data_IF_789614403430
#
_entry.id   IF_789614403430
#
_cell.length_a   1.000
_cell.length_b   1.000
_cell.length_c   1.000
_cell.angle_alpha   90.00
_cell.angle_beta   90.00
_cell.angle_gamma   90.00
#
_symmetry.space_group_name_H-M   'P 1'
#
loop_
_entity.id
_entity.type
_entity.pdbx_description
1 polymer ?
#
# COMPACT_ATOMS: atom_id res chain seq x y z
N UNK A 1 -21.15 -2.36 11.07
CA UNK A 1 -21.88 -3.43 11.79
C UNK A 1 -21.74 -4.44 11.96
N UNK A 2 -21.67 -5.07 10.90
CA UNK A 2 -21.54 -7.13 10.46
C UNK A 2 -20.02 -7.53 10.43
N UNK A 3 -19.07 -6.89 10.30
CA UNK A 3 -17.74 -7.31 11.08
C UNK A 3 -17.80 -7.59 12.62
N UNK A 4 -18.04 -6.31 13.28
CA UNK A 4 -18.64 -6.56 14.84
C UNK A 4 -19.09 -7.61 15.62
N UNK A 5 -20.27 -7.85 14.62
CA UNK A 5 -20.95 -9.02 14.96
C UNK A 5 -20.82 -10.27 14.89
N UNK A 6 -19.88 -10.05 13.41
CA UNK A 6 -18.91 -11.69 13.02
C UNK A 6 -17.62 -11.82 14.01
N UNK A 7 -17.23 -10.81 15.21
CA UNK A 7 -16.15 -10.56 16.10
C UNK A 7 -15.29 -10.65 14.84
N UNK A 8 -15.11 -9.91 14.03
CA UNK A 8 -13.72 -9.81 13.19
C UNK A 8 -12.61 -8.59 13.81
N UNK A 9 -12.99 -7.61 14.17
CA UNK A 9 -12.07 -6.71 14.79
C UNK A 9 -13.11 -6.03 16.03
N UNK A 10 -12.08 -4.92 16.45
CA UNK A 10 -12.48 -3.86 17.32
C UNK A 10 -12.07 -2.63 17.20
N UNK A 11 -12.23 -1.62 17.85
CA UNK A 11 -11.56 -0.16 18.53
C UNK A 11 -11.84 -0.19 20.10
N UNK A 12 -10.92 0.76 20.67
CA UNK A 12 -11.13 0.87 22.04
C UNK A 12 -10.21 2.47 21.72
N UNK A 13 -10.83 3.13 22.92
CA UNK A 13 -10.77 4.41 22.64
C UNK A 13 -9.46 4.68 23.50
N UNK A 14 -8.65 3.79 24.22
CA UNK A 14 -7.62 3.43 25.19
C UNK A 14 -6.62 3.35 24.08
N UNK A 15 -6.60 2.87 22.89
CA UNK A 15 -5.74 2.67 22.07
C UNK A 15 -5.72 3.43 21.18
N UNK A 16 -6.64 4.33 20.48
CA UNK A 16 -6.96 5.15 20.01
C UNK A 16 -8.17 5.11 18.79
N UNK A 17 -8.23 6.27 18.09
CA UNK A 17 -9.36 6.28 17.16
C UNK A 17 -8.52 5.76 15.72
N UNK A 18 -9.34 5.31 14.80
CA UNK A 18 -8.44 4.81 13.59
C UNK A 18 -7.36 3.64 13.55
N UNK A 19 -7.78 2.83 15.00
CA UNK A 19 -6.32 1.83 14.87
C UNK A 19 -7.38 0.86 15.22
N UNK A 20 -7.01 -0.03 14.07
CA UNK A 20 -8.31 -1.33 14.52
C UNK A 20 -7.83 -2.55 14.99
N UNK A 21 -8.02 -3.26 15.71
CA UNK A 21 -7.47 -4.27 16.90
C UNK A 21 -8.16 -5.56 16.10
N UNK A 22 -7.53 -6.17 15.20
CA UNK A 22 -8.05 -7.33 14.63
C UNK A 22 -7.99 -8.73 15.88
N UNK A 23 -9.38 -8.85 15.45
CA UNK A 23 -9.44 -10.48 16.37
C UNK A 23 -9.34 -11.32 16.05
N UNK A 24 -9.31 -12.67 16.62
CA UNK A 24 -9.03 -13.78 15.58
C UNK A 24 -9.44 -14.14 14.16
N UNK A 25 -10.48 -14.37 14.43
CA UNK A 25 -11.36 -14.35 13.42
C UNK A 25 -11.46 -13.61 12.03
N UNK A 26 -10.74 -12.29 12.78
CA UNK A 26 -10.53 -11.34 11.59
C UNK A 26 -9.08 -11.45 11.05
N UNK A 27 -8.02 -11.90 11.65
CA UNK A 27 -6.77 -12.55 11.38
C UNK A 27 -6.46 -13.30 10.55
N UNK A 28 -7.58 -14.43 10.96
CA UNK A 28 -7.40 -15.52 9.54
C UNK A 28 -7.85 -15.10 8.48
N UNK A 29 -8.66 -14.20 8.32
CA UNK A 29 -8.89 -13.41 6.61
C UNK A 29 -8.13 -12.89 5.95
N UNK A 30 -7.49 -12.06 7.10
CA UNK A 30 -6.06 -11.12 7.02
C UNK A 30 -4.72 -12.24 6.32
N UNK A 31 -4.87 -12.84 6.87
CA UNK A 31 -3.42 -14.14 6.45
C UNK A 31 -3.64 -14.85 5.10
N UNK A 32 -4.92 -15.20 5.25
CA UNK A 32 -5.66 -15.69 3.83
C UNK A 32 -5.49 -15.04 2.72
N UNK A 33 -5.38 -13.52 3.08
CA UNK A 33 -5.59 -12.38 1.68
C UNK A 33 -3.90 -12.62 1.78
N UNK A 34 -3.22 -12.56 2.69
CA UNK A 34 -1.95 -12.42 2.03
C UNK A 34 -0.85 -13.51 1.64
N UNK A 35 -1.59 -14.62 2.35
CA UNK A 35 -0.98 -15.77 1.88
C UNK A 35 -1.06 -16.25 -0.03
N UNK A 36 -2.47 -16.25 -0.21
CA UNK A 36 -2.96 -15.62 -1.53
C UNK A 36 -2.10 -14.44 -2.56
N UNK A 37 -1.68 -13.65 -1.94
CA UNK A 37 -0.98 -12.67 -2.44
C UNK A 37 0.38 -12.99 -2.69
N UNK A 38 0.98 -13.40 -1.78
CA UNK A 38 2.12 -14.16 -1.82
C UNK A 38 1.79 -14.84 -2.84
N UNK A 39 1.76 -16.16 -2.75
CA UNK A 39 1.69 -17.07 -4.18
C UNK A 39 1.78 -16.64 -5.22
N UNK A 40 0.92 -15.53 -5.43
CA UNK A 40 0.76 -15.20 -6.99
C UNK A 40 1.58 -14.08 -7.39
N UNK A 41 2.35 -13.37 -6.21
CA UNK A 41 4.16 -12.64 -6.06
C UNK A 41 4.66 -13.06 -6.54
N UNK A 42 5.30 -14.61 -5.97
CA UNK A 42 5.92 -15.93 -5.63
C UNK A 42 5.95 -16.31 -7.20
N UNK A 43 5.19 -16.44 -8.08
CA UNK A 43 5.12 -16.58 -9.40
C UNK A 43 5.34 -15.97 -10.58
N UNK A 44 5.60 -14.56 -10.30
CA UNK A 44 6.16 -13.00 -11.05
C UNK A 44 7.41 -12.84 -10.82
N UNK A 45 8.18 -13.72 -9.65
CA UNK A 45 9.43 -13.19 -9.02
C UNK A 45 9.56 -11.88 -8.13
N UNK A 46 9.00 -12.06 -7.62
CA UNK A 46 8.63 -11.27 -6.45
C UNK A 46 9.68 -11.24 -5.03
N UNK A 47 10.68 -10.28 -5.06
CA UNK A 47 11.18 -10.36 -3.50
C UNK A 47 10.19 -10.20 -2.15
N UNK A 48 9.93 -10.73 -1.39
CA UNK A 48 9.14 -10.39 -0.01
C UNK A 48 10.25 -9.61 0.84
N UNK A 49 10.18 -8.29 1.16
CA UNK A 49 11.10 -7.81 2.39
C UNK A 49 10.58 -6.94 3.37
N UNK A 50 11.04 -6.54 4.31
CA UNK A 50 10.16 -6.11 5.60
C UNK A 50 11.25 -4.84 5.84
N UNK A 51 10.23 -3.78 6.27
CA UNK A 51 10.91 -2.64 6.58
C UNK A 51 10.11 -1.92 7.86
N UNK A 52 11.27 -1.20 8.50
CA UNK A 52 10.92 -0.34 9.98
C UNK A 52 9.38 0.26 9.76
N UNK A 53 8.50 0.58 10.90
CA UNK A 53 7.81 1.14 10.79
C UNK A 53 8.16 2.54 11.05
N UNK A 54 9.23 3.30 11.16
CA UNK A 54 9.77 4.34 11.68
C UNK A 54 10.81 4.71 10.81
N UNK A 55 11.51 5.94 10.17
CA UNK A 55 12.73 5.98 9.43
C UNK A 55 12.90 7.88 9.88
N UNK A 56 14.36 8.02 9.33
CA UNK A 56 14.26 9.45 9.60
C UNK A 56 13.84 10.47 8.85
N UNK A 57 13.53 11.63 9.33
CA UNK A 57 13.01 13.08 8.69
C UNK A 57 13.72 13.56 7.47
N UNK A 58 15.25 12.68 7.43
CA UNK A 58 16.05 12.80 6.22
C UNK A 58 15.24 12.44 5.18
N UNK A 59 15.30 10.82 5.34
CA UNK A 59 14.66 10.17 4.14
C UNK A 59 12.86 10.81 3.62
N UNK A 60 12.38 11.12 4.53
CA UNK A 60 11.20 11.77 3.88
C UNK A 60 11.28 12.91 3.04
N UNK A 61 12.01 13.94 3.85
CA UNK A 61 12.32 15.22 2.49
C UNK A 61 13.24 14.81 1.95
N UNK A 62 13.72 13.80 1.73
CA UNK A 62 14.70 12.95 0.34
C UNK A 62 13.65 13.03 -0.72
N UNK A 63 12.37 12.23 -0.25
CA UNK A 63 11.46 11.84 -0.64
C UNK A 63 10.33 12.53 -1.18
N UNK A 64 10.13 13.97 -0.44
CA UNK A 64 9.25 14.89 -0.68
C UNK A 64 8.34 14.51 0.17
N UNK A 65 8.01 13.45 0.94
CA UNK A 65 7.07 13.21 1.64
C UNK A 65 6.66 14.08 2.77
N UNK A 66 8.55 14.47 3.39
CA UNK A 66 7.72 15.56 4.52
C UNK A 66 8.67 16.95 4.15
N UNK A 67 7.71 17.78 4.08
CA UNK A 67 6.68 18.59 4.19
C UNK A 67 5.33 18.74 3.66
N UNK A 68 5.73 18.13 2.51
CA UNK A 68 4.38 18.07 1.40
C UNK A 68 3.23 17.52 1.86
N UNK A 69 3.23 16.19 2.92
CA UNK A 69 2.08 15.89 3.29
C UNK A 69 1.89 15.80 4.99
N UNK A 70 2.59 17.23 5.14
CA UNK A 70 2.47 17.08 7.09
C UNK A 70 1.33 16.99 7.65
N UNK A 71 0.32 17.66 7.21
CA UNK A 71 -1.57 17.76 7.63
C UNK A 71 -2.04 16.11 7.32
N UNK A 72 -1.19 15.36 6.57
CA UNK A 72 -1.38 14.01 6.97
C UNK A 72 -0.53 13.02 7.66
N UNK A 73 0.54 13.50 8.38
CA UNK A 73 1.47 12.66 8.92
C UNK A 73 1.38 13.03 10.38
N UNK A 74 1.39 11.42 11.10
CA UNK A 74 2.08 11.89 12.34
C UNK A 74 2.90 13.11 12.73
N UNK A 75 3.26 13.67 13.97
CA UNK A 75 3.48 14.70 14.47
C UNK A 75 5.10 13.59 14.37
N UNK A 76 6.34 14.45 13.93
CA UNK A 76 7.86 13.82 14.15
C UNK A 76 7.68 13.52 15.12
N UNK A 77 8.93 12.15 15.93
CA UNK A 77 9.12 12.12 16.91
C UNK A 77 10.69 13.03 16.86
N UNK A 78 10.74 13.37 17.93
CA UNK A 78 12.22 14.67 17.91
C UNK A 78 13.27 13.77 19.02
N UNK A 79 14.21 13.92 19.22
CA UNK A 79 15.40 13.78 19.85
C UNK A 79 15.06 14.03 21.54
N UNK A 80 15.00 13.54 22.63
CA UNK A 80 15.17 14.29 23.53
C UNK A 80 16.08 15.78 23.99
N UNK A 81 17.31 15.33 23.48
CA UNK A 81 18.12 16.71 23.63
C UNK A 81 17.79 17.77 22.82
N UNK A 82 17.68 17.38 21.44
CA UNK A 82 17.08 18.70 20.88
C UNK A 82 15.96 19.47 21.13
N UNK A 83 14.84 18.38 22.01
CA UNK A 83 13.88 19.38 22.92
C UNK A 83 14.03 19.86 23.99
N UNK A 84 15.45 19.30 24.62
CA UNK A 84 15.64 20.22 25.49
C UNK A 84 16.90 21.75 25.52
N UNK A 85 17.37 21.61 24.19
CA UNK A 85 17.83 22.17 23.72
C UNK A 85 17.48 24.00 23.18
N UNK A 86 15.91 23.12 22.54
CA UNK A 86 14.84 24.26 22.25
C UNK A 86 14.47 24.86 23.88
N UNK A 87 13.86 24.42 24.27
CA UNK A 87 13.35 24.70 25.51
C UNK A 87 14.24 25.75 26.53
N UNK A 88 15.52 25.67 26.07
CA UNK A 88 16.52 26.14 26.91
C UNK A 88 17.08 27.52 26.19
N UNK A 89 16.92 27.35 25.04
CA UNK A 89 16.68 28.64 23.96
C UNK A 89 15.11 29.76 24.15
N UNK A 90 14.25 28.98 24.61
CA UNK A 90 12.99 29.46 24.11
C UNK A 90 12.25 29.89 23.13
N UNK A 91 12.73 28.68 22.63
CA UNK A 91 12.15 28.59 20.84
C UNK A 91 10.43 28.18 21.11
N UNK A 92 9.46 28.77 19.87
CA UNK A 92 8.61 28.83 20.28
C UNK A 92 8.19 27.09 19.30
N UNK A 93 6.97 27.06 19.48
CA UNK A 93 6.13 25.56 18.82
C UNK A 93 6.89 25.86 17.42
N UNK A 94 6.06 26.88 16.98
CA UNK A 94 6.69 27.58 15.31
C UNK A 94 7.80 27.55 14.78
N UNK A 95 9.47 27.60 15.31
CA UNK A 95 10.46 27.80 15.66
C UNK A 95 10.91 26.06 15.25
N UNK A 96 10.42 25.32 15.92
CA UNK A 96 10.22 23.73 15.88
C UNK A 96 9.52 23.22 14.92
N UNK A 97 8.92 23.25 14.05
CA UNK A 97 7.99 23.27 13.06
C UNK A 97 9.44 23.39 11.82
N UNK A 98 9.84 24.73 11.64
CA UNK A 98 10.62 25.49 10.87
C UNK A 98 11.95 24.44 10.65
N UNK A 99 12.70 24.35 12.45
CA UNK A 99 14.20 23.73 12.29
C UNK A 99 13.78 22.39 11.81
N UNK A 100 13.09 21.42 11.87
CA UNK A 100 12.56 20.30 11.64
C UNK A 100 12.38 20.40 10.35
N UNK A 101 11.56 21.22 9.33
CA UNK A 101 11.33 21.65 8.08
C UNK A 101 12.54 21.25 7.17
N UNK A 102 14.00 22.55 7.67
CA UNK A 102 15.21 22.89 7.23
C UNK A 102 15.77 21.73 7.45
N UNK A 103 15.98 20.67 8.60
CA UNK A 103 16.53 19.79 8.87
C UNK A 103 17.67 20.29 9.65
N UNK A 104 17.69 21.17 10.65
CA UNK A 104 18.63 21.66 11.81
C UNK A 104 17.94 20.82 12.70
N UNK A 105 16.97 20.22 12.97
CA UNK A 105 16.66 19.29 13.87
C UNK A 105 16.46 17.90 13.45
N UNK A 106 17.28 17.15 13.50
CA UNK A 106 16.47 15.38 12.89
C UNK A 106 15.92 14.81 14.02
N UNK A 107 15.09 13.43 13.50
CA UNK A 107 14.04 12.72 14.03
C UNK A 107 13.70 11.77 13.57
N UNK A 108 12.73 10.87 13.70
CA UNK A 108 11.66 10.34 13.44
C UNK A 108 10.58 10.67 12.80
N UNK A 109 9.91 9.73 11.77
CA UNK A 109 8.83 9.71 11.42
C UNK A 109 7.96 8.51 11.47
N UNK A 110 6.71 8.13 11.81
CA UNK A 110 6.01 6.81 11.38
C UNK A 110 5.70 6.69 9.75
N UNK A 111 6.17 6.21 9.23
CA UNK A 111 6.19 5.57 7.88
C UNK A 111 4.82 6.29 7.25
N UNK A 112 4.62 7.30 6.34
CA UNK A 112 3.33 7.37 5.80
C UNK A 112 3.36 7.01 4.58
N UNK A 113 4.81 6.49 4.10
CA UNK A 113 4.60 5.43 2.55
C UNK A 113 5.48 4.32 3.12
N UNK A 114 5.48 3.18 2.07
CA UNK A 114 6.67 1.94 1.96
C UNK A 114 8.04 2.75 0.93
N UNK A 115 7.57 3.61 -0.19
CA UNK A 115 8.77 3.63 -0.71
C UNK A 115 9.79 4.52 -0.46
N UNK A 116 10.14 4.96 0.16
CA UNK A 116 11.15 5.10 0.55
C UNK A 116 12.37 4.21 1.23
N UNK A 117 11.63 3.55 1.60
CA UNK A 117 12.70 1.98 2.63
C UNK A 117 12.61 1.13 1.41
N UNK A 118 12.07 0.87 0.35
CA UNK A 118 12.12 -0.29 -0.67
C UNK A 118 13.38 0.57 -1.75
N UNK A 119 13.42 2.01 -1.63
CA UNK A 119 14.19 2.49 -2.38
C UNK A 119 15.93 3.03 -2.12
N UNK A 120 15.61 2.52 -0.38
CA UNK A 120 16.72 2.14 0.30
C UNK A 120 17.58 0.94 0.04
N UNK A 121 16.78 -0.05 -0.22
CA UNK A 121 16.65 -1.65 -0.40
C UNK A 121 17.57 -1.78 -2.06
N UNK A 122 16.62 -1.14 -2.33
CA UNK A 122 17.43 -1.46 -3.99
C UNK A 122 18.74 -0.77 -3.65
N UNK A 123 19.17 0.58 -3.30
CA UNK A 123 20.21 1.24 -3.39
C UNK A 123 21.23 0.59 -2.63
N UNK A 124 21.41 -0.42 -1.57
CA UNK A 124 22.28 -0.93 -1.03
C UNK A 124 23.05 -1.92 -1.57
N UNK A 125 22.74 -2.23 -3.07
CA UNK A 125 23.49 -3.13 -3.70
C UNK A 125 23.99 -1.97 -5.28
N UNK A 126 25.09 -2.59 -5.76
CA UNK A 126 25.49 -2.17 -7.25
C UNK A 126 24.68 -3.40 -8.18
N UNK A 127 23.98 -2.70 -8.92
CA UNK A 127 22.93 -3.11 -9.92
C UNK A 127 23.34 -2.61 -11.33
N UNK A 128 23.19 -4.00 -12.12
CA UNK A 128 23.61 -4.36 -13.98
C UNK A 128 22.02 -4.22 -14.54
N UNK A 129 21.84 -3.52 -15.75
CA UNK A 129 20.81 -4.28 -16.62
C UNK A 129 20.57 -5.31 -16.74
N UNK A 130 21.27 -6.54 -15.84
CA UNK A 130 20.86 -8.00 -16.36
C UNK A 130 20.16 -8.09 -14.80
N UNK A 131 20.45 -7.67 -13.62
CA UNK A 131 19.63 -7.64 -12.56
C UNK A 131 18.08 -6.78 -12.72
N UNK A 132 18.14 -6.30 -14.00
CA UNK A 132 16.20 -5.53 -13.59
C UNK A 132 15.60 -6.34 -13.98
N UNK A 133 13.93 -6.69 -13.85
CA UNK A 133 13.31 -6.16 -13.07
C UNK A 133 13.45 -6.26 -11.55
N UNK A 134 14.01 -5.53 -10.74
CA UNK A 134 13.96 -5.92 -8.90
C UNK A 134 12.66 -5.64 -8.76
N UNK A 135 11.93 -6.51 -8.25
CA UNK A 135 10.59 -6.73 -7.94
C UNK A 135 10.19 -6.77 -6.67
N UNK A 136 10.05 -5.49 -5.43
CA UNK A 136 10.38 -6.00 -3.84
C UNK A 136 8.72 -6.04 -3.76
N UNK A 137 8.43 -6.39 -3.00
CA UNK A 137 6.95 -6.43 -2.10
C UNK A 137 7.29 -6.57 -0.52
N UNK A 138 5.87 -5.97 -0.19
CA UNK A 138 5.79 -5.86 1.53
C UNK A 138 4.11 -5.86 1.68
N UNK A 139 3.65 -6.59 2.67
CA UNK A 139 2.56 -6.26 3.62
C UNK A 139 3.28 -5.08 4.51
N UNK A 140 3.13 -4.16 4.10
CA UNK A 140 3.65 -2.21 4.90
C UNK A 140 2.57 -2.36 5.81
N UNK A 141 3.01 -2.04 7.07
CA UNK A 141 1.74 -1.03 7.18
C UNK A 141 2.64 0.00 7.32
N UNK A 142 1.57 1.35 7.49
CA UNK A 142 2.00 2.68 7.02
C UNK A 142 0.96 3.76 7.93
N UNK A 143 1.55 4.54 8.22
CA UNK A 143 0.39 5.74 9.30
C UNK A 143 -0.11 6.85 8.96
N UNK A 144 -1.18 7.17 9.07
CA UNK A 144 -1.49 8.59 8.14
C UNK A 144 -2.09 9.19 9.19
N UNK A 145 -1.81 10.57 9.55
CA UNK A 145 -3.01 11.10 10.82
C UNK A 145 -4.11 11.74 9.61
N UNK A 146 -5.10 11.02 9.71
CA UNK A 146 -6.59 10.82 9.23
C UNK A 146 -7.60 12.30 10.16
N UNK A 147 -8.14 13.36 9.84
CA UNK A 147 -9.01 14.25 10.59
C UNK A 147 -9.89 12.89 11.32
N UNK A 148 -10.76 13.05 12.69
CA UNK A 148 -11.51 12.73 13.10
C UNK A 148 -12.83 12.50 12.44
N UNK A 149 -13.11 13.77 12.06
CA UNK A 149 -14.17 13.28 10.77
C UNK A 149 -14.02 12.84 9.72
N UNK A 150 -13.38 12.10 9.19
CA UNK A 150 -12.63 11.26 8.44
C UNK A 150 -12.75 10.11 8.37
N UNK A 151 -12.49 9.50 9.61
CA UNK A 151 -12.36 8.07 10.14
C UNK A 151 -14.01 7.42 9.88
N UNK A 152 -13.46 6.03 9.20
CA UNK A 152 -15.06 5.40 9.02
C UNK A 152 -14.77 3.73 8.98
N UNK A 153 -15.36 2.92 10.48
CA UNK A 153 -14.85 1.75 10.23
C UNK A 153 -13.37 1.18 9.83
N UNK A 154 -13.46 0.39 9.19
CA UNK A 154 -12.27 -0.11 8.05
C UNK A 154 -11.87 0.77 7.19
N UNK A 155 -12.82 1.47 6.83
CA UNK A 155 -12.71 1.90 5.64
C UNK A 155 -12.09 3.05 5.18
N UNK A 156 -11.26 4.10 6.10
CA UNK A 156 -10.75 4.74 6.91
C UNK A 156 -9.79 5.08 8.28
N UNK A 157 -9.00 4.73 8.24
CA UNK A 157 -7.84 3.89 9.44
C UNK A 157 -6.78 4.94 9.48
N UNK A 158 -6.06 5.00 10.66
CA UNK A 158 -4.80 6.04 10.86
C UNK A 158 -3.44 5.00 10.58
N UNK A 159 -3.93 3.18 10.77
CA UNK A 159 -2.94 2.58 10.65
C UNK A 159 -3.39 1.50 9.54
N UNK A 160 -2.97 0.82 8.78
CA UNK A 160 -3.26 0.37 7.90
C UNK A 160 -2.35 -0.65 7.28
N UNK A 161 -2.71 -1.70 6.50
CA UNK A 161 -1.22 -2.45 5.82
C UNK A 161 -1.65 -2.14 4.14
N UNK A 162 -0.72 -2.32 3.57
CA UNK A 162 -0.70 -2.18 2.26
C UNK A 162 -0.18 -3.52 1.75
N UNK A 163 -0.82 -3.93 0.83
CA UNK A 163 -0.07 -5.13 -0.04
C UNK A 163 0.53 -4.77 -1.21
N UNK A 164 2.34 -3.61 -0.59
CA UNK A 164 2.64 -2.85 -1.69
C UNK A 164 4.31 -3.48 -2.12
N UNK A 165 4.32 -3.21 -3.30
CA UNK A 165 5.87 -3.26 -4.11
C UNK A 165 5.92 -2.03 -4.95
N UNK A 166 7.22 -2.36 -4.77
CA UNK A 166 7.76 -1.55 -6.04
C UNK A 166 8.86 -2.33 -7.05
N UNK A 167 8.95 -2.13 -8.37
CA UNK A 167 9.41 -2.11 -9.40
C UNK A 167 10.27 -1.55 -9.65
N UNK A 168 11.75 -1.82 -9.62
CA UNK A 168 12.69 -0.91 -10.57
C UNK A 168 12.88 -1.74 -11.72
N UNK A 169 13.23 -1.05 -12.68
CA UNK A 169 13.62 -1.66 -14.08
C UNK A 169 13.85 -0.62 -15.13
N UNK A 170 14.31 -1.01 -16.44
CA UNK A 170 14.80 -0.37 -17.20
C UNK A 170 13.60 0.31 -18.09
N UNK A 171 13.62 1.70 -18.77
CA UNK A 171 12.43 2.33 -19.48
C UNK A 171 11.83 1.37 -20.71
N UNK A 172 12.51 0.53 -21.11
CA UNK A 172 12.07 -0.80 -21.79
C UNK A 172 11.22 -1.47 -21.60
N UNK A 173 11.48 -1.97 -20.08
CA UNK A 173 10.23 -2.98 -19.49
C UNK A 173 9.17 -2.28 -18.89
N UNK A 174 9.07 -1.10 -18.68
CA UNK A 174 7.75 -0.31 -18.13
C UNK A 174 6.90 -1.02 -18.76
N UNK A 175 6.58 -0.84 -19.82
CA UNK A 175 5.17 -1.26 -20.51
C UNK A 175 4.69 -3.10 -19.87
N UNK A 176 5.56 -4.05 -20.05
CA UNK A 176 5.91 -5.32 -19.56
C UNK A 176 5.19 -5.76 -17.81
N UNK A 177 6.25 -4.78 -16.87
CA UNK A 177 5.76 -4.31 -15.62
C UNK A 177 4.82 -3.94 -15.21
N UNK A 178 4.21 -2.84 -15.85
CA UNK A 178 2.63 -2.23 -16.07
C UNK A 178 1.32 -3.31 -16.24
N UNK A 179 1.87 -4.06 -17.41
CA UNK A 179 0.95 -5.21 -17.87
C UNK A 179 0.62 -6.07 -16.52
N UNK A 180 2.39 -6.78 -15.99
CA UNK A 180 2.26 -8.02 -14.60
C UNK A 180 1.29 -7.17 -13.59
N UNK A 181 1.56 -6.21 -13.64
CA UNK A 181 0.45 -5.11 -12.15
C UNK A 181 -0.74 -5.67 -12.68
N UNK A 182 -1.16 -4.78 -13.43
CA UNK A 182 -2.94 -5.21 -14.16
C UNK A 182 -3.60 -6.27 -14.01
N UNK A 183 -2.59 -7.18 -14.53
CA UNK A 183 -2.67 -8.77 -14.62
C UNK A 183 -2.92 -9.33 -13.33
N UNK A 184 -2.21 -9.02 -11.95
CA UNK A 184 -2.27 -9.07 -10.33
C UNK A 184 -3.47 -8.69 -10.23
N UNK A 185 -4.00 -7.31 -10.38
CA UNK A 185 -5.18 -6.73 -9.99
C UNK A 185 -6.38 -7.37 -10.59
N UNK A 186 -6.36 -7.62 -11.81
CA UNK A 186 -7.38 -8.50 -12.58
C UNK A 186 -7.94 -9.96 -11.75
N UNK A 187 -6.63 -10.49 -11.31
CA UNK A 187 -6.66 -12.00 -10.56
C UNK A 187 -7.47 -11.43 -9.38
N UNK A 188 -7.09 -10.38 -8.89
CA UNK A 188 -7.57 -10.72 -7.30
C UNK A 188 -8.88 -10.27 -7.47
N UNK A 189 -9.33 -9.35 -7.88
CA UNK A 189 -10.82 -9.06 -8.12
C UNK A 189 -11.37 -9.91 -8.29
N UNK A 190 -11.61 -10.69 -9.46
CA UNK A 190 -12.06 -12.11 -10.25
C UNK A 190 -12.09 -13.14 -9.43
N UNK A 191 -11.11 -12.99 -8.70
CA UNK A 191 -10.99 -14.94 -7.22
C UNK A 191 -12.14 -14.11 -6.81
N UNK A 192 -12.03 -12.99 -6.08
CA UNK A 192 -13.07 -12.68 -5.14
C UNK A 192 -14.57 -12.35 -5.31
N UNK A 193 -14.85 -12.81 -6.89
CA UNK A 193 -16.02 -12.09 -7.24
C UNK A 193 -16.70 -10.79 -7.75
N UNK A 194 -15.28 -9.49 -7.38
CA UNK A 194 -15.58 -8.43 -7.73
C UNK A 194 -15.67 -7.32 -9.37
N UNK A 195 -16.10 -8.66 -10.31
CA UNK A 195 -15.95 -8.20 -11.22
C UNK A 195 -16.08 -7.02 -11.81
N UNK A 196 -17.11 -6.45 -11.26
CA UNK A 196 -17.81 -5.07 -11.70
C UNK A 196 -17.36 -3.91 -11.15
N UNK A 197 -16.22 -3.51 -11.65
CA UNK A 197 -15.15 -2.48 -11.06
C UNK A 197 -15.43 -1.45 -12.08
N UNK A 198 -14.86 -0.17 -11.73
CA UNK A 198 -13.87 0.75 -12.75
C UNK A 198 -12.52 1.26 -12.61
N UNK A 199 -11.95 1.76 -13.84
CA UNK A 199 -10.80 1.77 -14.10
C UNK A 199 -10.64 3.63 -14.47
N UNK A 200 -9.90 4.34 -13.26
CA UNK A 200 -9.50 5.59 -13.98
C UNK A 200 -7.69 5.65 -13.83
N UNK A 201 -7.97 6.34 -15.36
CA UNK A 201 -6.09 6.89 -15.36
C UNK A 201 -6.15 8.42 -14.80
N UNK A 202 -5.72 8.32 -13.61
CA UNK A 202 -5.43 9.88 -12.69
C UNK A 202 -4.05 10.64 -13.43
N UNK A 203 -4.41 11.70 -13.99
CA UNK A 203 -3.42 12.58 -15.07
C UNK A 203 -3.26 13.96 -14.19
N UNK A 204 -1.89 14.55 -14.24
CA UNK A 204 -1.62 15.90 -14.35
C UNK A 204 -1.95 16.62 -14.62
N UNK A 205 -2.69 18.13 -13.46
CA UNK A 205 -2.83 19.09 -14.33
C UNK A 205 -1.81 20.31 -14.42
N UNK A 206 -1.77 20.32 -15.86
CA UNK A 206 -0.25 20.80 -16.54
C UNK A 206 -0.26 22.44 -15.62
N UNK A 207 -1.45 22.98 -15.31
CA UNK A 207 -1.43 24.39 -14.94
C UNK A 207 -1.60 24.38 -13.39
N UNK A 208 -1.26 23.15 -13.02
CA UNK A 208 -0.71 22.98 -10.94
C UNK A 208 0.53 22.54 -11.18
N UNK A 209 1.10 23.77 -9.81
CA UNK A 209 2.75 23.39 -8.74
C UNK A 209 2.67 22.45 -8.15
N UNK A 210 1.28 21.38 -7.80
CA UNK A 210 1.51 19.84 -7.16
C UNK A 210 2.47 19.22 -7.82
N UNK A 211 2.80 19.10 -8.88
CA UNK A 211 3.55 18.63 -9.45
C UNK A 211 4.55 18.60 -9.60
N UNK A 212 5.64 17.20 -9.07
CA UNK A 212 7.42 17.85 -9.17
C UNK A 212 7.79 16.57 -10.38
N UNK A 213 9.01 17.20 -10.48
CA UNK A 213 10.25 16.61 -11.99
C UNK A 213 9.52 16.92 -13.11
N UNK A 214 10.31 16.42 -14.24
CA UNK A 214 10.91 16.43 -15.71
C UNK A 214 9.15 16.89 -16.25
N UNK A 215 8.71 17.73 -16.75
CA UNK A 215 7.48 17.13 -18.13
C UNK A 215 7.76 16.30 -19.22
N UNK A 216 8.95 16.09 -19.19
CA UNK A 216 9.13 14.81 -20.78
C UNK A 216 8.98 13.91 -19.91
N UNK A 217 9.36 13.25 -18.60
CA UNK A 217 9.42 12.17 -17.76
C UNK A 217 7.43 11.94 -17.35
N UNK A 218 7.35 12.90 -17.18
CA UNK A 218 5.17 12.87 -17.28
C UNK A 218 4.64 12.71 -18.41
N UNK A 219 5.03 13.13 -19.72
CA UNK A 219 4.46 12.74 -21.09
C UNK A 219 5.11 11.33 -21.17
N UNK A 220 5.89 10.63 -20.81
CA UNK A 220 6.31 9.59 -20.92
C UNK A 220 5.78 8.71 -20.11
N UNK A 221 5.31 8.59 -18.42
CA UNK A 221 4.86 7.86 -17.76
C UNK A 221 3.22 8.01 -18.12
N UNK A 222 2.69 9.25 -18.49
CA UNK A 222 1.10 8.93 -18.84
C UNK A 222 0.93 8.29 -19.93
N UNK A 223 1.66 8.51 -20.85
CA UNK A 223 1.55 7.71 -22.06
C UNK A 223 1.60 6.19 -21.98
N UNK A 224 2.71 5.27 -21.70
CA UNK A 224 2.73 4.43 -20.67
C UNK A 224 1.45 3.71 -20.31
N UNK A 225 1.32 4.44 -18.76
CA UNK A 225 0.09 4.15 -18.56
C UNK A 225 -1.70 4.16 -19.62
N UNK A 226 -1.41 4.80 -20.73
CA UNK A 226 -2.53 5.01 -21.54
C UNK A 226 -2.70 3.72 -22.43
N UNK A 227 -1.27 3.36 -22.83
CA UNK A 227 -1.38 2.48 -23.51
C UNK A 227 -1.39 1.07 -22.96
N UNK A 228 -0.90 0.81 -21.29
CA UNK A 228 -1.75 -0.15 -20.54
C UNK A 228 -2.96 -0.31 -20.20
N UNK A 229 -3.57 0.73 -19.91
CA UNK A 229 -4.73 0.89 -19.93
C UNK A 229 -5.75 0.22 -20.92
N UNK A 230 -5.79 0.59 -22.43
CA UNK A 230 -6.18 0.34 -23.38
C UNK A 230 -5.95 -0.99 -23.82
N UNK A 231 -5.15 -1.99 -22.88
CA UNK A 231 -5.08 -3.45 -23.15
C UNK A 231 -5.89 -4.01 -22.19
N UNK A 232 -6.57 -3.55 -20.95
CA UNK A 232 -7.57 -4.06 -20.21
C UNK A 232 -9.03 -4.59 -20.95
N UNK A 233 -9.14 -4.34 -21.75
CA UNK A 233 -10.71 -4.76 -22.54
C UNK A 233 -11.81 -3.54 -21.71
N UNK A 234 -11.53 -3.13 -20.92
CA UNK A 234 -12.41 -2.30 -19.81
C UNK A 234 -12.66 -0.76 -20.25
N UNK A 235 -14.07 -0.21 -19.89
CA UNK A 235 -14.10 0.97 -20.08
C UNK A 235 -13.03 2.07 -18.58
N UNK A 236 -12.42 3.13 -19.03
CA UNK A 236 -11.48 4.00 -18.48
C UNK A 236 -12.36 5.04 -18.61
N UNK A 237 -11.89 6.00 -17.23
CA UNK A 237 -12.08 7.93 -17.37
C UNK A 237 -10.57 8.00 -17.16
N UNK A 238 -10.50 9.27 -18.00
CA UNK A 238 -9.25 9.98 -17.66
C UNK A 238 -9.83 11.15 -16.65
N UNK A 239 -8.62 11.40 -15.51
CA UNK A 239 -9.15 12.14 -14.39
C UNK A 239 -7.91 13.32 -14.08
N UNK A 240 -7.81 14.18 -14.86
CA UNK A 240 -6.78 15.44 -14.73
C UNK A 240 -6.94 15.90 -13.79
N UNK A 241 -5.29 16.48 -12.98
CA UNK A 241 -5.10 17.06 -11.67
C UNK A 241 -5.36 15.89 -10.24
N UNK A 242 -5.78 14.31 -10.36
CA UNK A 242 -5.92 13.27 -9.82
C UNK A 242 -4.72 12.84 -9.41
N UNK A 243 -3.29 12.75 -10.13
CA UNK A 243 -2.26 12.13 -10.06
C UNK A 243 -1.86 12.53 -9.14
N UNK A 244 -0.74 11.48 -8.37
CA UNK A 244 0.08 11.55 -7.47
C UNK A 244 1.26 12.72 -7.57
N UNK A 245 1.30 13.51 -6.54
CA UNK A 245 2.04 14.56 -6.82
C UNK A 245 3.75 14.08 -7.77
N UNK A 246 4.27 13.17 -7.68
CA UNK A 246 5.18 12.36 -8.60
C UNK A 246 5.14 11.18 -9.69
N UNK A 247 3.55 11.23 -9.91
CA UNK A 247 3.47 10.46 -10.96
C UNK A 247 1.78 10.03 -11.06
N UNK A 248 1.78 9.51 -12.63
CA UNK A 248 0.29 9.58 -13.24
C UNK A 248 0.10 7.72 -12.43
N UNK A 249 -1.12 7.53 -12.41
CA UNK A 249 -1.59 6.67 -11.47
C UNK A 249 -2.92 6.05 -12.28
N UNK A 250 -2.72 4.57 -12.35
CA UNK A 250 -4.32 3.77 -12.88
C UNK A 250 -4.72 3.25 -11.35
N UNK A 251 -6.26 3.38 -10.96
CA UNK A 251 -6.82 3.94 -9.77
C UNK A 251 -8.11 2.10 -10.41
N UNK A 252 -8.31 1.02 -9.83
CA UNK A 252 -9.51 0.29 -9.74
C UNK A 252 -9.94 1.16 -8.48
N UNK A 253 -11.62 0.96 -9.26
CA UNK A 253 -12.33 1.30 -8.35
C UNK A 253 -13.85 0.53 -8.36
N UNK A 254 -14.03 0.09 -7.01
CA UNK A 254 -15.56 -0.71 -6.68
C UNK A 254 -16.24 0.08 -5.77
N UNK A 255 -17.55 -0.28 -6.37
CA UNK A 255 -18.94 0.71 -5.70
C UNK A 255 -19.55 -0.36 -4.29
N UNK A 256 -19.49 -0.02 -3.21
CA UNK A 256 -20.10 -0.49 -2.06
C UNK A 256 -21.51 -0.79 -2.17
N UNK A 257 -22.49 -1.51 -1.07
CA UNK A 257 -23.58 -1.87 -1.44
C UNK A 257 -24.48 -0.52 -1.53
N UNK A 258 -23.99 0.69 -1.34
CA UNK A 258 -24.71 1.86 -1.15
C UNK A 258 -25.01 2.55 -2.31
N UNK A 259 -23.78 2.02 -3.35
CA UNK A 259 -23.44 3.30 -4.39
C UNK A 259 -22.01 3.90 -4.66
N UNK A 260 -21.67 3.58 -3.65
CA UNK A 260 -20.09 5.25 -3.21
C UNK A 260 -19.08 4.31 -3.48
N UNK A 261 -18.27 4.60 -4.54
CA UNK A 261 -17.03 4.35 -5.15
C UNK A 261 -15.84 4.68 -4.03
N UNK A 262 -15.16 3.61 -4.00
CA UNK A 262 -13.83 3.04 -3.13
C UNK A 262 -12.75 2.61 -4.66
N UNK A 263 -11.33 3.73 -4.35
CA UNK A 263 -10.20 2.89 -5.01
C UNK A 263 -9.47 1.88 -3.67
N UNK A 264 -9.45 0.55 -4.75
CA UNK A 264 -8.96 -0.20 -4.34
C UNK A 264 -7.46 -0.49 -4.99
N UNK A 265 -7.00 -0.66 -5.74
CA UNK A 265 -6.25 -1.25 -6.43
C UNK A 265 -5.50 -0.05 -7.11
N UNK A 266 -3.88 -0.05 -7.25
CA UNK A 266 -3.31 1.30 -7.94
C UNK A 266 -2.04 1.05 -8.74
N UNK A 267 -1.73 1.39 -9.58
CA UNK A 267 -0.01 1.13 -9.57
C UNK A 267 0.13 2.21 -11.15
N UNK A 268 1.18 3.03 -10.40
CA UNK A 268 2.02 4.26 -10.94
C UNK A 268 2.87 4.04 -11.08
N UNK A 269 3.44 4.87 -12.32
CA UNK A 269 4.54 4.67 -12.74
C UNK A 269 5.61 6.24 -12.28
N UNK A 270 6.48 6.12 -11.94
CA UNK A 270 7.43 7.46 -10.86
C UNK A 270 8.86 7.08 -11.85
N UNK A 271 9.61 8.30 -12.34
CA UNK A 271 10.58 8.72 -13.10
C UNK A 271 11.42 9.80 -11.71
N UNK A 272 10.07 10.27 -10.87
CA UNK A 272 10.67 11.33 -10.03
C UNK A 272 11.60 10.70 -8.54
N UNK A 273 10.88 9.65 -8.02
CA UNK A 273 11.57 9.07 -6.62
C UNK A 273 13.07 8.35 -7.28
N UNK A 274 12.93 8.11 -8.23
CA UNK A 274 14.86 7.68 -8.53
C UNK A 274 15.56 8.73 -8.50
N UNK A 275 15.06 9.84 -9.84
CA UNK A 275 16.33 10.92 -9.81
C UNK A 275 16.20 11.45 -8.39
N UNK A 276 15.74 12.10 -7.45
CA UNK A 276 15.66 12.32 -5.70
C UNK A 276 16.54 11.84 -4.58
N UNK A 277 16.90 10.09 -5.12
CA UNK A 277 17.54 9.34 -4.48
C UNK A 277 18.99 8.78 -5.20
N UNK A 278 19.10 9.35 -6.22
CA UNK A 278 20.42 9.41 -7.56
C UNK A 278 20.50 8.08 -7.80
N UNK A 279 19.28 6.98 -7.82
CA UNK A 279 19.70 5.98 -8.51
C UNK A 279 19.80 5.57 -9.79
N UNK A 280 21.06 4.60 -9.39
CA UNK A 280 21.45 4.08 -10.63
C UNK A 280 21.81 2.34 -11.19
N UNK A 281 21.67 2.10 -12.19
CA UNK A 281 22.62 0.60 -12.66
C UNK A 281 23.33 0.63 -13.83
N UNK A 282 24.07 0.05 -13.85
CA UNK A 282 24.90 -0.07 -14.96
C UNK A 282 24.44 -0.86 -15.92
N UNK A 283 24.39 0.16 -16.99
CA UNK A 283 23.83 -0.22 -18.97
C UNK A 283 24.79 -1.53 -19.26
N UNK A 284 23.93 -2.19 -20.21
CA UNK A 284 25.01 -2.70 -21.25
C UNK A 284 26.27 -1.92 -22.00
N UNK A 285 25.74 -1.01 -21.96
CA UNK A 285 26.82 0.52 -22.54
C UNK A 285 28.20 0.76 -21.97
N UNK A 286 27.92 -0.18 -20.16
CA UNK A 286 29.15 0.25 -19.07
C UNK A 286 28.67 1.36 -18.76
N UNK A 287 27.52 2.06 -18.57
CA UNK A 287 27.51 3.88 -18.40
C UNK A 287 25.92 3.80 -16.96
N UNK A 288 26.53 4.59 -16.21
CA UNK A 288 25.47 4.43 -15.36
C UNK A 288 23.87 5.33 -16.13
N UNK A 289 22.97 4.35 -16.01
CA UNK A 289 21.22 4.50 -16.18
C UNK A 289 20.50 4.56 -15.50
N UNK A 290 19.94 5.96 -15.01
CA UNK A 290 18.62 5.90 -14.14
C UNK A 290 16.98 4.92 -14.72
N UNK A 291 16.96 3.89 -13.16
CA UNK A 291 15.88 3.24 -13.19
C UNK A 291 14.74 3.87 -12.70
N UNK A 292 13.40 3.67 -14.15
CA UNK A 292 12.05 3.52 -13.87
C UNK A 292 11.32 2.67 -12.43
N UNK A 293 11.07 3.23 -11.84
CA UNK A 293 10.09 3.39 -10.39
C UNK A 293 8.77 2.65 -11.10
N UNK A 294 8.38 1.68 -10.41
CA UNK A 294 6.11 1.31 -10.54
C UNK A 294 6.34 0.97 -9.68
N UNK A 295 5.57 1.12 -9.20
CA UNK A 295 4.27 1.59 -7.53
C UNK A 295 3.21 0.56 -7.71
N UNK A 296 2.67 -0.36 -6.95
CA UNK A 296 1.56 -1.36 -7.32
C UNK A 296 0.99 -1.53 -6.01
N UNK A 297 -0.44 -1.30 -5.54
CA UNK A 297 -0.71 -1.81 -4.58
C UNK A 297 -2.14 -2.95 -4.91
N UNK A 298 -2.53 -4.06 -5.31
CA UNK A 298 -3.72 -4.67 -5.42
C UNK A 298 -4.81 -4.56 -4.64
N UNK A 299 -4.77 -4.68 -3.43
CA UNK A 299 -5.71 -4.47 -2.55
C UNK A 299 -5.55 -2.78 -1.68
N UNK A 300 -4.32 -2.31 -1.83
CA UNK A 300 -4.42 -1.11 -1.49
C UNK A 300 -4.54 -1.07 -0.01
N UNK A 301 -5.22 -0.79 0.86
CA UNK A 301 -5.41 -0.77 2.15
C UNK A 301 -6.21 -1.99 2.50
N UNK A 302 -5.35 -3.27 3.06
CA UNK A 302 -5.96 -4.16 3.71
C UNK A 302 -7.37 -4.52 4.49
N UNK A 303 -7.12 -2.93 5.12
CA UNK A 303 -8.26 -2.87 5.99
C UNK A 303 -9.82 -2.31 5.39
N UNK A 304 -9.21 -1.54 4.63
CA UNK A 304 -10.77 -1.02 3.30
C UNK A 304 -11.04 -2.26 2.74
N UNK A 305 -9.59 -3.06 2.10
CA UNK A 305 -10.46 -4.34 1.43
C UNK A 305 -11.70 -5.26 2.21
N UNK A 306 -10.40 -5.79 3.11
CA UNK A 306 -11.70 -6.88 4.24
C UNK A 306 -13.07 -5.86 4.65
N UNK A 307 -13.27 -4.59 4.78
CA UNK A 307 -13.98 -3.68 5.10
C UNK A 307 -15.31 -4.24 4.11
N UNK A 308 -14.85 -3.97 2.92
CA UNK A 308 -15.81 -3.86 1.68
C UNK A 308 -15.94 -5.47 0.92
N UNK A 309 -14.95 -6.22 1.48
CA UNK A 309 -15.45 -7.80 1.22
C UNK A 309 -16.53 -8.53 2.51
N UNK A 310 -16.40 -7.44 3.64
CA UNK A 310 -18.21 -8.04 4.75
C UNK A 310 -19.18 -7.56 4.09
N UNK A 311 -18.95 -6.40 3.35
CA UNK A 311 -20.17 -5.86 2.87
C UNK A 311 -20.40 -6.96 1.25
N UNK A 312 -19.46 -6.91 0.31
CA UNK A 312 -19.62 -7.62 -0.50
C UNK A 312 -20.31 -9.11 -0.25
N UNK A 313 -19.80 -9.73 0.64
CA UNK A 313 -20.22 -11.01 0.84
C UNK A 313 -21.25 -11.19 1.81
N UNK A 314 -22.01 -10.23 2.26
CA UNK A 314 -23.08 -10.16 3.50
C UNK A 314 -22.14 -10.82 4.81
N UNK A 315 -20.96 -11.25 4.89
CA UNK A 315 -20.25 -11.77 6.02
C UNK A 315 -20.54 -13.55 5.41
N UNK A 316 -20.84 -14.15 4.84
CA UNK A 316 -21.01 -15.50 3.84
C UNK A 316 -19.31 -15.17 3.05
N UNK A 317 -18.66 -15.38 3.73
CA UNK A 317 -17.25 -15.72 2.76
C UNK A 317 -16.97 -17.02 1.84
N UNK A 318 -16.04 -17.26 0.78
CA UNK A 318 -16.04 -18.09 0.04
C UNK A 318 -14.93 -19.04 1.43
N UNK A 319 -15.26 -20.52 1.00
CA UNK A 319 -14.83 -21.17 2.03
C UNK A 319 -13.23 -21.20 2.30
N UNK A 320 -12.58 -20.66 1.40
CA UNK A 320 -11.39 -20.08 1.79
C UNK A 320 -10.93 -19.44 2.41
N UNK A 321 -11.50 -18.14 2.27
CA UNK A 321 -11.21 -17.16 3.02
C UNK A 321 -12.52 -17.08 4.47
N UNK A 322 -13.18 -17.90 5.04
CA UNK A 322 -14.15 -17.85 5.98
C UNK A 322 -12.77 -18.19 7.03
N UNK A 323 -13.39 -17.58 8.12
CA UNK A 323 -12.60 -17.81 9.23
C UNK A 323 -12.94 -18.61 10.06
N UNK A 324 -14.32 -19.56 9.73
CA UNK A 324 -14.33 -20.87 10.00
C UNK A 324 -15.22 -21.39 8.99
N UNK A 325 -13.91 -22.73 8.55
CA UNK A 325 -14.13 -22.93 7.10
C UNK A 325 -15.60 -24.20 7.72
N UNK A 326 -15.35 -25.12 8.61
CA UNK A 326 -15.90 -26.67 8.67
C UNK A 326 -16.49 -26.58 10.49
N UNK A 327 -17.67 -26.48 10.95
CA UNK A 327 -18.16 -27.12 12.19
C UNK A 327 -18.74 -28.27 12.06
N UNK A 328 -18.05 -29.18 13.00
CA UNK A 328 -18.32 -30.52 13.12
C UNK A 328 -19.57 -30.55 14.81
N UNK A 329 -20.52 -30.88 14.59
CA UNK A 329 -21.75 -31.04 15.65
C UNK A 329 -22.40 -32.46 15.61
N UNK A 330 -21.32 -33.00 16.90
CA UNK A 330 -22.09 -34.24 17.94
C UNK A 330 -23.53 -34.08 18.32
N UNK A 331 -24.10 -35.28 17.66
CA UNK A 331 -25.48 -35.17 17.62
C UNK A 331 -25.85 -36.06 19.27
N UNK A 332 -24.89 -36.09 19.83
CA UNK A 332 -24.51 -36.82 21.25
C UNK A 332 -23.48 -36.63 21.94
N UNK A 333 -23.19 -36.18 23.40
CA UNK A 333 -22.01 -36.42 24.02
C UNK A 333 -21.23 -37.98 23.45
N UNK A 334 -21.76 -38.77 23.83
CA UNK A 334 -21.40 -40.49 22.85
C UNK A 334 -20.52 -39.65 21.74
N UNK A 335 -20.62 -38.91 20.49
CA UNK A 335 -19.71 -39.35 19.64
C UNK A 335 -19.13 -37.76 19.70
N UNK A 336 -18.63 -37.40 21.01
CA UNK A 336 -17.76 -36.26 20.82
C UNK A 336 -16.34 -36.40 20.63
N UNK A 337 -15.98 -37.51 21.22
CA UNK A 337 -14.13 -38.29 20.61
C UNK A 337 -14.18 -38.34 19.36
N UNK A 338 -15.56 -39.12 18.42
CA UNK A 338 -15.07 -38.96 17.24
C UNK A 338 -15.23 -38.03 16.44
N UNK A 339 -15.62 -37.21 16.87
CA UNK A 339 -15.96 -35.55 16.67
C UNK A 339 -14.78 -34.38 16.85
N UNK A 340 -14.12 -34.91 18.20
CA UNK A 340 -12.83 -33.98 18.20
C UNK A 340 -11.71 -35.04 17.23
N UNK A 341 -11.66 -36.02 16.79
CA UNK A 341 -10.88 -36.95 16.01
C UNK A 341 -10.82 -36.54 15.07
N UNK A 342 -11.83 -35.88 14.24
CA UNK A 342 -12.44 -35.32 12.90
C UNK A 342 -11.39 -34.13 12.78
N UNK A 343 -12.26 -33.04 13.93
CA UNK A 343 -11.65 -32.02 13.96
C UNK A 343 -10.28 -31.76 13.78
N UNK A 344 -9.36 -32.60 14.44
CA UNK A 344 -8.46 -32.80 14.50
C UNK A 344 -7.41 -33.13 13.17
N UNK A 345 -7.89 -34.21 12.37
CA UNK A 345 -7.86 -34.35 11.30
C UNK A 345 -7.80 -33.34 10.24
N UNK A 346 -9.18 -32.71 10.36
CA UNK A 346 -9.15 -31.70 9.27
C UNK A 346 -8.43 -30.21 9.50
N UNK A 347 -7.99 -29.99 10.63
CA UNK A 347 -7.05 -29.02 11.32
C UNK A 347 -5.36 -29.27 10.93
N UNK A 348 -5.14 -30.38 10.75
CA UNK A 348 -3.86 -31.50 10.28
C UNK A 348 -3.86 -31.39 8.85
N UNK A 349 -5.24 -31.34 8.03
CA UNK A 349 -5.01 -31.24 6.80
C UNK A 349 -4.71 -30.34 5.61
N UNK A 350 -5.08 -28.58 6.74
CA UNK A 350 -5.17 -27.13 6.41
C UNK A 350 -6.29 -26.71 6.74
#
# INVERSE_FOLDING_TARGET
RLGKEMNLFAFDESVGQGLPLWKPKGGIIRRELQDFITEELDKQGYFQVFTPHIGKLGLYRTSGHFPYYEDSQFPPIVERDAMKKLGEEGAKCSDLINFISTGEIEGFLLKPMNCPHHIKIFDSEHRSYRDLPVRLAEFGTVYRWEQSGELGGLTRVRSFTQDDAHIFCTPEQVGEEIQGCLGLVKKVLTTLGMSDYGVRLSLRDPDSDKYVGDPENWDKAEAALREAVQSLEVGYTEEPGEAAFYGPKIDFVVKDVIGRDWQLGTVQVDYNLPERFDLSYVGSDNKAHRPVMIHRAPFGSLERFVGLLIEHFEGKFPTWLAPEQVRILPISEKYSKEADMLATELAEAG
#
